data_IF_474671187625
#
_entry.id   IF_474671187625
#
_cell.length_a   1.000
_cell.length_b   1.000
_cell.length_c   1.000
_cell.angle_alpha   90.00
_cell.angle_beta   90.00
_cell.angle_gamma   90.00
#
_symmetry.space_group_name_H-M   'P 1'
#
loop_
_entity.id
_entity.type
_entity.pdbx_description
1 polymer ?
#
# COMPACT_ATOMS: atom_id res chain seq x y z
N UNK A 1 30.74 2.46 39.34
CA UNK A 1 29.91 1.08 39.17
C UNK A 1 28.24 0.79 39.41
N UNK A 2 27.99 1.81 39.99
CA UNK A 2 26.49 1.70 40.47
C UNK A 2 26.04 2.28 38.64
N UNK A 3 26.18 3.58 38.71
CA UNK A 3 25.84 4.27 37.16
C UNK A 3 25.82 3.05 35.59
N UNK A 4 26.97 2.15 36.15
CA UNK A 4 27.22 0.99 34.48
C UNK A 4 25.94 0.03 34.88
N UNK A 5 25.80 -0.11 36.07
CA UNK A 5 24.98 -1.31 36.15
C UNK A 5 23.68 -0.94 36.00
N UNK A 6 23.05 0.23 36.23
CA UNK A 6 21.92 1.07 35.70
C UNK A 6 21.81 1.13 34.14
N UNK A 7 22.90 1.58 33.19
CA UNK A 7 23.07 1.73 32.50
C UNK A 7 22.82 0.22 31.00
N UNK A 8 23.54 -1.04 32.09
CA UNK A 8 23.10 -2.17 31.29
C UNK A 8 21.89 -2.77 31.80
N UNK A 9 21.53 -2.22 32.95
CA UNK A 9 20.01 -2.98 33.29
C UNK A 9 18.92 -2.25 32.52
N UNK A 10 19.11 -0.81 32.12
CA UNK A 10 18.41 0.25 30.99
C UNK A 10 18.26 -0.45 29.60
N UNK A 11 19.51 -1.03 29.13
CA UNK A 11 19.64 -1.87 27.51
C UNK A 11 19.17 -2.75 27.43
N UNK A 12 19.30 -3.70 28.63
CA UNK A 12 18.52 -5.14 28.68
C UNK A 12 17.40 -4.99 28.70
N UNK A 13 16.81 -3.73 29.36
CA UNK A 13 15.12 -3.53 29.84
C UNK A 13 14.52 -3.30 28.32
N UNK A 14 15.13 -2.74 27.63
CA UNK A 14 14.63 -2.11 26.47
C UNK A 14 14.71 -3.30 25.08
N UNK A 15 15.26 -3.99 25.64
CA UNK A 15 15.74 -4.80 24.21
C UNK A 15 14.79 -6.09 24.68
N UNK A 16 14.99 -6.76 25.66
CA UNK A 16 14.19 -7.70 26.29
C UNK A 16 12.74 -7.98 25.73
N UNK A 17 12.02 -7.01 25.70
CA UNK A 17 10.62 -7.08 25.45
C UNK A 17 10.35 -7.10 24.12
N UNK A 18 11.54 -6.59 23.28
CA UNK A 18 11.53 -6.73 21.94
C UNK A 18 11.64 -7.63 21.41
N UNK A 19 12.49 -8.94 21.99
CA UNK A 19 13.10 -10.13 21.83
C UNK A 19 11.74 -11.23 22.14
N UNK A 20 11.34 -10.87 23.68
CA UNK A 20 10.30 -11.56 23.63
C UNK A 20 8.74 -11.43 22.79
N UNK A 21 8.62 -10.08 22.43
CA UNK A 21 7.70 -9.56 21.51
C UNK A 21 7.84 -10.65 20.00
N UNK A 22 9.31 -10.69 19.74
CA UNK A 22 9.53 -11.15 18.51
C UNK A 22 9.42 -12.82 18.31
N UNK A 23 10.21 -13.34 19.35
CA UNK A 23 9.63 -14.35 19.68
C UNK A 23 8.44 -15.16 19.76
N UNK A 24 7.58 -14.76 20.61
CA UNK A 24 5.94 -14.59 20.61
C UNK A 24 5.16 -14.52 19.22
N UNK A 25 5.39 -13.77 18.50
CA UNK A 25 5.54 -13.59 16.77
C UNK A 25 5.91 -14.74 16.29
N UNK A 26 7.22 -15.45 16.06
CA UNK A 26 7.50 -16.45 15.66
C UNK A 26 6.46 -17.37 16.03
N UNK A 27 6.34 -17.99 17.26
CA UNK A 27 6.01 -18.88 17.66
C UNK A 27 3.83 -19.33 17.61
N UNK A 28 3.28 -17.71 17.92
CA UNK A 28 1.94 -18.13 17.96
C UNK A 28 0.93 -16.93 16.66
N UNK A 29 1.89 -16.52 15.79
CA UNK A 29 1.35 -15.84 14.49
C UNK A 29 0.94 -16.57 13.37
N UNK A 30 0.13 -17.17 13.08
CA UNK A 30 -0.09 -17.65 11.68
C UNK A 30 0.41 -17.39 10.56
N UNK A 31 1.29 -18.57 10.01
CA UNK A 31 1.84 -18.15 8.77
C UNK A 31 1.35 -18.27 7.75
N UNK A 32 0.72 -16.93 7.54
CA UNK A 32 0.13 -17.06 6.03
C UNK A 32 1.21 -15.80 5.63
N UNK A 33 1.22 -16.21 3.62
CA UNK A 33 2.17 -15.59 2.90
C UNK A 33 1.75 -13.80 3.09
N UNK A 34 2.81 -13.65 3.29
CA UNK A 34 2.50 -11.80 3.30
C UNK A 34 2.44 -11.13 1.98
N UNK A 35 1.76 -11.71 0.95
CA UNK A 35 1.52 -10.51 0.03
C UNK A 35 0.23 -9.86 -0.36
N UNK A 36 -0.45 -10.01 0.88
CA UNK A 36 -1.43 -9.06 0.76
C UNK A 36 -1.30 -7.56 1.75
N UNK A 37 -0.20 -6.40 0.83
CA UNK A 37 -0.11 -5.10 1.38
C UNK A 37 -1.77 -4.74 1.94
N UNK A 38 -1.54 -4.10 3.21
CA UNK A 38 -2.88 -3.10 3.70
C UNK A 38 -3.73 -4.36 3.81
N UNK A 39 -3.86 -5.36 4.40
CA UNK A 39 -4.81 -6.32 5.02
C UNK A 39 -5.05 -5.54 6.61
N UNK A 40 -6.13 -5.75 6.76
CA UNK A 40 -6.54 -5.59 8.20
C UNK A 40 -6.03 -6.24 9.37
N UNK A 41 -6.23 -7.70 9.20
CA UNK A 41 -5.66 -8.53 9.71
C UNK A 41 -4.30 -8.30 10.22
N UNK A 42 -3.46 -8.49 9.02
CA UNK A 42 -1.99 -8.43 8.82
C UNK A 42 -1.72 -7.07 9.97
N UNK A 43 -2.81 -5.95 9.80
CA UNK A 43 -2.02 -4.88 10.54
C UNK A 43 -2.76 -4.50 11.77
N UNK A 44 -3.35 -5.11 12.21
CA UNK A 44 -3.82 -5.53 13.87
C UNK A 44 -2.36 -7.16 14.47
N UNK A 45 -2.19 -7.33 13.84
CA UNK A 45 -1.36 -8.43 14.28
C UNK A 45 -0.15 -7.70 14.28
N UNK A 46 0.19 -6.94 13.54
CA UNK A 46 1.70 -5.88 13.49
C UNK A 46 1.53 -5.31 14.64
N UNK A 47 0.39 -4.11 14.96
CA UNK A 47 0.25 -3.86 15.78
C UNK A 47 0.55 -4.16 17.27
N UNK A 48 -0.21 -5.15 17.56
CA UNK A 48 -0.28 -6.06 18.48
C UNK A 48 1.11 -6.56 19.05
N UNK A 49 2.11 -7.28 18.24
CA UNK A 49 3.42 -7.72 18.07
C UNK A 49 4.61 -6.67 18.39
N UNK A 50 4.43 -5.66 17.33
CA UNK A 50 5.30 -5.02 17.00
C UNK A 50 5.46 -3.53 18.22
N UNK A 51 4.02 -3.17 18.40
CA UNK A 51 3.89 -1.88 19.07
C UNK A 51 2.98 -2.37 20.80
N UNK A 52 2.31 -2.59 20.74
CA UNK A 52 1.68 -3.09 21.90
C UNK A 52 2.08 -4.31 22.99
N UNK A 53 2.31 -5.43 21.91
CA UNK A 53 3.45 -6.18 23.04
C UNK A 53 4.59 -5.93 23.66
N UNK A 54 4.93 -4.98 23.14
CA UNK A 54 6.95 -4.58 23.43
C UNK A 54 6.63 -3.47 24.39
N UNK A 55 5.92 -2.57 24.17
CA UNK A 55 5.21 -1.34 24.98
C UNK A 55 4.74 -2.07 26.27
N UNK A 56 3.33 -2.91 26.34
CA UNK A 56 3.30 -3.99 27.80
C UNK A 56 4.58 -4.59 28.78
N UNK A 57 4.98 -5.05 27.41
CA UNK A 57 6.29 -5.80 28.67
C UNK A 57 7.71 -5.07 28.81
N UNK A 58 7.48 -4.01 28.13
CA UNK A 58 8.67 -2.87 28.76
C UNK A 58 7.94 -2.52 30.01
N UNK A 59 7.05 -2.14 30.65
CA UNK A 59 6.11 -1.33 31.43
C UNK A 59 6.74 -2.17 32.84
N UNK A 60 5.71 -3.47 32.42
CA UNK A 60 5.76 -4.47 33.29
C UNK A 60 7.20 -5.07 33.72
N UNK A 61 7.93 -5.31 33.10
CA UNK A 61 9.32 -5.10 33.48
C UNK A 61 9.76 -4.03 34.03
N UNK A 62 9.40 -3.04 34.29
CA UNK A 62 10.06 -1.55 34.45
C UNK A 62 9.87 -1.56 35.91
N UNK A 63 7.90 -1.80 36.42
CA UNK A 63 7.47 -1.80 36.91
C UNK A 63 8.17 -2.84 38.25
N UNK A 64 8.67 -4.19 37.86
CA UNK A 64 9.30 -5.14 38.41
C UNK A 64 10.58 -5.34 38.86
N UNK A 65 11.04 -4.71 38.09
CA UNK A 65 12.83 -3.90 38.23
C UNK A 65 12.82 -2.75 39.40
N UNK A 66 11.67 -1.61 39.07
CA UNK A 66 11.42 -1.29 40.59
C UNK A 66 11.26 -1.97 41.95
N UNK A 67 10.45 -2.66 41.23
CA UNK A 67 10.05 -3.05 42.99
C UNK A 67 10.93 -3.59 43.39
N UNK A 68 11.86 -4.59 42.89
CA UNK A 68 13.01 -4.86 43.08
C UNK A 68 14.05 -3.85 43.72
N UNK A 69 14.11 -3.12 43.42
CA UNK A 69 15.26 -2.11 43.79
C UNK A 69 16.44 -1.56 42.86
N UNK A 70 16.28 -2.01 41.71
CA UNK A 70 17.31 -1.95 40.64
C UNK A 70 17.25 -0.55 40.64
N UNK A 71 16.45 0.43 40.47
CA UNK A 71 16.47 1.68 40.48
C UNK A 71 16.27 2.51 41.61
N UNK A 72 17.03 2.89 42.31
CA UNK A 72 16.82 3.50 43.68
C UNK A 72 16.39 5.02 43.59
N UNK A 73 17.29 5.43 42.56
CA UNK A 73 16.77 7.46 42.69
C UNK A 73 16.00 7.53 42.13
N UNK A 74 14.78 6.81 41.55
CA UNK A 74 13.91 7.34 40.79
C UNK A 74 12.72 6.87 41.15
N UNK A 75 12.71 6.98 42.31
CA UNK A 75 11.19 6.91 43.48
C UNK A 75 10.03 8.07 42.99
N UNK A 76 10.14 8.77 42.28
CA UNK A 76 9.30 9.51 41.72
C UNK A 76 8.56 9.41 40.26
N UNK A 77 9.44 8.54 39.63
CA UNK A 77 8.63 7.93 38.08
C UNK A 77 7.91 6.23 38.76
N UNK A 78 8.15 6.21 40.15
CA UNK A 78 7.72 4.84 40.66
C UNK A 78 6.64 5.17 41.15
N UNK A 79 5.72 6.18 40.62
CA UNK A 79 4.41 5.29 40.18
C UNK A 79 4.11 3.95 40.26
N UNK A 80 4.18 3.13 41.38
CA UNK A 80 3.98 1.33 41.63
C UNK A 80 2.61 1.36 41.48
N UNK A 81 1.53 2.27 41.07
CA UNK A 81 0.18 2.20 40.38
C UNK A 81 0.08 2.18 39.36
N UNK A 82 -0.33 1.14 38.66
CA UNK A 82 -0.61 1.37 37.31
C UNK A 82 -1.30 2.27 36.91
N UNK A 83 -2.39 2.85 37.74
CA UNK A 83 -3.24 3.70 37.21
C UNK A 83 -2.76 5.39 37.47
N UNK A 84 -1.28 5.49 37.93
CA UNK A 84 -1.01 6.51 38.02
C UNK A 84 -0.31 7.23 35.94
N UNK A 85 -0.82 8.91 36.41
CA UNK A 85 -0.82 9.37 34.94
C UNK A 85 0.45 9.34 34.29
N UNK A 86 1.74 9.23 34.88
CA UNK A 86 3.44 9.46 34.62
C UNK A 86 3.52 8.10 33.75
N UNK A 87 2.66 6.80 34.42
CA UNK A 87 2.56 5.22 33.75
C UNK A 87 2.49 5.21 32.94
N UNK A 88 1.14 6.45 32.40
CA UNK A 88 -0.02 6.44 31.49
C UNK A 88 0.81 7.02 29.99
N UNK A 89 1.52 7.98 30.35
CA UNK A 89 1.88 8.68 29.68
C UNK A 89 3.30 8.43 29.05
N UNK A 90 3.83 7.45 29.63
CA UNK A 90 5.10 6.43 29.52
C UNK A 90 4.45 5.07 28.42
N UNK A 91 3.36 5.05 28.91
CA UNK A 91 3.30 3.33 27.97
C UNK A 91 2.43 4.42 26.65
N UNK A 92 1.63 5.76 26.76
CA UNK A 92 1.56 6.31 25.81
C UNK A 92 2.81 6.83 24.83
N UNK A 93 3.66 7.28 25.26
CA UNK A 93 4.65 7.25 24.51
C UNK A 93 5.82 6.44 24.07
N UNK A 94 5.54 5.23 24.71
CA UNK A 94 6.22 3.97 24.13
C UNK A 94 5.49 3.19 22.66
N UNK A 95 4.12 2.89 22.93
CA UNK A 95 3.10 2.81 21.84
C UNK A 95 3.77 4.23 20.84
N UNK A 96 3.93 5.02 20.73
CA UNK A 96 3.56 6.09 19.43
C UNK A 96 5.00 5.63 18.97
N UNK A 97 5.97 5.00 19.51
CA UNK A 97 7.62 5.08 19.22
C UNK A 97 7.59 3.74 18.35
N UNK A 98 7.03 2.70 19.16
CA UNK A 98 6.73 1.44 17.90
C UNK A 98 6.00 1.52 17.22
N UNK A 99 4.68 2.32 16.95
CA UNK A 99 3.83 2.14 15.62
C UNK A 99 4.76 3.44 14.74
N UNK A 100 5.32 4.45 15.14
CA UNK A 100 5.80 5.08 13.85
C UNK A 100 7.89 4.82 13.99
N UNK A 101 8.63 4.88 15.18
CA UNK A 101 9.61 4.61 15.06
C UNK A 101 10.44 3.27 14.51
N UNK A 102 9.52 2.19 15.06
CA UNK A 102 10.10 0.96 14.81
C UNK A 102 9.94 0.65 12.98
N UNK A 103 8.77 1.08 12.25
CA UNK A 103 8.89 1.00 11.11
C UNK A 103 10.06 1.65 10.12
N UNK A 104 9.86 2.74 10.92
CA UNK A 104 11.15 3.67 9.94
C UNK A 104 12.58 3.39 10.48
N UNK A 105 12.94 2.84 12.06
CA UNK A 105 14.13 2.05 12.08
C UNK A 105 14.23 0.81 11.44
N UNK A 106 13.35 -0.03 10.96
CA UNK A 106 13.30 -0.99 10.03
C UNK A 106 13.74 -0.12 8.67
N UNK A 107 13.14 0.23 8.31
CA UNK A 107 13.68 0.70 6.74
C UNK A 107 14.73 1.29 6.37
N UNK A 108 15.38 2.16 7.59
CA UNK A 108 16.67 3.02 7.81
C UNK A 108 17.70 1.93 7.78
N UNK A 109 17.51 0.37 8.69
CA UNK A 109 18.35 -0.13 8.82
C UNK A 109 18.28 -1.23 7.11
N UNK A 110 17.37 -1.48 6.83
CA UNK A 110 17.20 -1.74 5.65
C UNK A 110 18.06 -1.01 4.33
N UNK A 111 17.81 0.11 4.23
CA UNK A 111 18.80 1.03 3.20
C UNK A 111 20.25 0.71 3.48
N UNK A 112 20.23 1.41 4.76
CA UNK A 112 22.21 1.13 4.96
C UNK A 112 22.50 0.32 4.25
N UNK A 113 22.13 -1.51 4.69
CA UNK A 113 22.24 -2.41 4.87
C UNK A 113 22.28 -2.44 3.02
N UNK A 114 21.39 -2.38 1.81
CA UNK A 114 21.21 -2.79 1.03
C UNK A 114 20.77 -1.05 0.32
N UNK A 115 21.59 -0.20 -0.47
CA UNK A 115 21.84 0.88 -0.98
C UNK A 115 21.02 0.65 -1.94
N UNK A 116 20.69 -0.17 -3.27
CA UNK A 116 20.03 -0.61 -3.85
C UNK A 116 18.33 -0.68 -3.64
N UNK A 117 17.91 -1.07 -1.83
CA UNK A 117 16.67 -0.93 -1.92
C UNK A 117 16.16 0.53 -2.22
N UNK A 118 16.89 1.32 -2.11
CA UNK A 118 16.00 3.00 -2.52
C UNK A 118 15.41 2.94 -3.36
N UNK A 119 15.65 2.44 -4.39
CA UNK A 119 15.09 2.48 -6.38
C UNK A 119 13.71 1.71 -6.05
N UNK A 120 13.87 0.66 -5.65
CA UNK A 120 12.34 -0.37 -4.76
C UNK A 120 11.68 0.54 -3.95
N UNK A 121 11.95 1.05 -3.24
CA UNK A 121 11.15 1.93 -2.34
C UNK A 121 10.31 3.38 -2.73
N UNK A 122 11.24 3.75 -3.39
CA UNK A 122 10.80 4.99 -4.69
C UNK A 122 9.90 4.23 -5.36
N UNK A 123 9.77 2.75 -6.20
CA UNK A 123 8.79 2.79 -6.79
C UNK A 123 7.58 2.23 -6.06
N UNK A 124 8.05 1.91 -5.16
CA UNK A 124 6.21 1.68 -3.87
C UNK A 124 5.62 2.49 -3.36
N UNK A 125 6.37 3.42 -2.99
CA UNK A 125 6.14 5.07 -3.12
C UNK A 125 4.55 5.25 -3.97
N UNK A 126 6.12 5.63 -5.57
CA UNK A 126 4.68 5.55 -6.53
C UNK A 126 3.57 5.02 -7.28
N UNK A 127 4.02 3.71 -6.80
CA UNK A 127 2.75 2.54 -6.98
C UNK A 127 1.75 2.89 -6.00
N UNK A 128 1.81 3.40 -4.64
CA UNK A 128 0.86 4.03 -3.37
C UNK A 128 0.30 5.21 -3.96
N UNK A 129 0.63 6.18 -4.29
CA UNK A 129 0.62 7.45 -4.63
C UNK A 129 -1.35 7.23 -5.79
N UNK A 130 -2.14 7.94 -5.56
CA UNK A 130 -3.59 7.98 -6.55
C UNK A 130 -2.52 8.68 -7.66
N UNK A 131 -2.98 8.09 -8.52
CA UNK A 131 -3.12 8.48 -9.92
C UNK A 131 -3.43 9.81 -10.58
N UNK A 132 -4.68 10.14 -9.48
CA UNK A 132 -5.88 11.30 -9.88
C UNK A 132 -4.66 12.27 -8.94
N UNK A 133 -3.66 12.49 -8.26
CA UNK A 133 -3.00 13.56 -7.66
C UNK A 133 -2.15 14.38 -8.93
N UNK A 134 -2.57 15.49 -9.01
CA UNK A 134 -1.64 16.35 -9.46
C UNK A 134 -0.37 16.79 -9.00
N UNK A 135 0.66 17.25 -9.57
CA UNK A 135 1.69 17.51 -9.00
C UNK A 135 1.66 19.30 -8.08
N UNK A 136 0.70 19.34 -9.03
CA UNK A 136 -0.04 20.97 -8.14
C UNK A 136 -0.90 20.64 -7.24
N UNK A 137 -1.26 19.39 -6.57
CA UNK A 137 -2.48 19.39 -5.57
C UNK A 137 -1.27 18.72 -4.29
N UNK A 138 0.33 18.04 -4.82
CA UNK A 138 0.84 17.69 -4.48
C UNK A 138 1.64 19.17 -3.56
N UNK A 139 1.89 20.16 -4.82
CA UNK A 139 2.57 21.22 -4.04
C UNK A 139 1.87 22.08 -3.26
N UNK A 140 0.75 22.39 -3.07
CA UNK A 140 -0.48 22.56 -2.54
C UNK A 140 -0.45 22.32 -0.92
N UNK A 141 -0.75 21.21 -1.05
CA UNK A 141 -0.43 19.95 0.26
C UNK A 141 0.70 20.49 1.19
N UNK A 142 1.72 20.66 -0.01
CA UNK A 142 3.39 20.49 0.54
C UNK A 142 3.94 22.01 1.29
N UNK A 143 2.95 22.99 0.82
CA UNK A 143 3.16 24.24 1.42
C UNK A 143 2.10 24.64 2.48
N UNK A 144 1.08 23.67 2.61
CA UNK A 144 -0.10 23.99 3.51
C UNK A 144 0.58 23.44 4.75
N UNK A 145 1.39 22.09 3.99
CA UNK A 145 1.95 21.65 5.58
C UNK A 145 3.23 22.11 5.93
N UNK A 146 3.72 22.72 5.44
CA UNK A 146 4.90 23.14 5.55
C UNK A 146 4.37 24.94 6.51
N UNK A 147 3.57 25.90 6.30
CA UNK A 147 3.09 26.84 6.38
C UNK A 147 2.47 26.43 8.14
N UNK A 148 2.04 25.12 8.41
CA UNK A 148 1.45 24.66 9.99
C UNK A 148 2.71 23.98 10.37
N UNK A 149 3.80 23.04 9.90
CA UNK A 149 4.72 23.67 10.87
C UNK A 149 5.80 24.42 11.02
N UNK A 150 5.62 25.66 10.60
CA UNK A 150 6.26 26.52 10.88
C UNK A 150 5.58 27.64 11.61
N UNK A 151 4.16 27.04 11.85
CA UNK A 151 3.85 28.05 12.97
C UNK A 151 4.01 27.37 14.16
N UNK A 152 3.85 25.96 14.21
CA UNK A 152 4.51 25.11 15.42
C UNK A 152 5.87 25.51 15.96
N UNK A 153 6.62 25.71 15.31
CA UNK A 153 7.98 25.96 15.46
C UNK A 153 8.17 27.75 15.68
N UNK A 154 7.82 28.34 15.44
CA UNK A 154 7.97 29.59 15.89
C UNK A 154 7.45 29.93 17.22
N UNK A 155 8.54 30.14 17.95
CA UNK A 155 8.49 30.71 19.25
C UNK A 155 6.86 31.78 19.15
N UNK A 156 5.98 31.88 19.30
CA UNK A 156 4.93 32.77 19.54
C UNK A 156 4.93 33.10 21.26
N UNK A 157 4.70 34.15 21.66
CA UNK A 157 4.63 34.12 23.19
C UNK A 157 4.72 33.24 24.53
N UNK A 158 5.51 33.51 25.17
CA UNK A 158 5.26 32.66 26.18
C UNK A 158 4.31 32.03 27.22
N UNK A 159 3.25 32.46 26.78
CA UNK A 159 1.81 32.79 26.90
C UNK A 159 0.74 32.06 26.36
N UNK A 160 0.63 32.24 25.07
CA UNK A 160 0.24 31.28 23.87
C UNK A 160 0.56 30.58 23.30
N UNK A 161 1.56 29.61 23.38
CA UNK A 161 2.40 28.64 23.36
C UNK A 161 1.50 27.32 23.08
N UNK A 162 1.72 27.19 24.45
CA UNK A 162 0.74 25.74 24.71
C UNK A 162 -0.55 25.98 23.75
N UNK A 163 -1.53 26.50 23.78
CA UNK A 163 -2.86 27.10 22.83
C UNK A 163 -2.53 26.87 21.34
N UNK A 164 -1.51 27.72 20.84
CA UNK A 164 -1.28 27.31 19.55
C UNK A 164 -0.60 26.40 19.12
N UNK A 165 -0.24 25.72 20.01
CA UNK A 165 0.20 24.34 19.30
C UNK A 165 -0.51 23.30 19.22
N UNK A 166 -1.23 23.79 20.48
CA UNK A 166 -2.30 22.40 20.50
C UNK A 166 -3.71 22.50 19.02
N UNK A 167 -3.72 24.39 19.27
CA UNK A 167 -4.55 24.28 17.66
C UNK A 167 -4.27 23.99 16.40
N UNK A 168 -2.81 24.22 16.44
CA UNK A 168 -1.88 23.85 15.31
C UNK A 168 -1.89 22.37 15.02
N UNK A 169 -1.81 21.75 16.26
CA UNK A 169 -1.60 20.06 15.74
C UNK A 169 -3.37 19.63 15.47
N UNK A 170 -4.18 20.52 15.82
CA UNK A 170 -5.56 20.15 15.54
C UNK A 170 -5.93 20.40 14.05
N UNK A 171 -5.18 21.63 13.16
CA UNK A 171 -5.20 21.94 12.35
C UNK A 171 -4.68 20.41 11.25
N UNK A 172 -3.19 20.12 12.03
CA UNK A 172 -2.08 18.94 10.89
C UNK A 172 -3.52 17.93 10.78
N UNK A 173 -4.25 17.66 11.63
CA UNK A 173 -4.84 16.34 11.19
C UNK A 173 -5.70 16.11 10.43
N UNK A 174 -6.00 17.26 9.45
CA UNK A 174 -7.35 17.80 7.94
C UNK A 174 -6.20 17.33 7.12
N UNK A 175 -5.00 17.98 7.08
CA UNK A 175 -4.25 17.70 6.39
C UNK A 175 -3.81 16.53 5.95
N UNK A 176 -3.19 16.03 7.34
CA UNK A 176 -2.60 14.75 7.25
C UNK A 176 -3.48 13.43 6.46
N UNK A 177 -4.63 13.50 7.61
CA UNK A 177 -5.80 12.99 6.85
C UNK A 177 -5.84 12.84 5.35
N UNK A 178 -6.27 13.78 4.87
CA UNK A 178 -6.22 13.89 3.11
C UNK A 178 -5.01 13.52 2.92
N UNK A 179 -3.83 13.76 2.89
CA UNK A 179 -2.02 12.91 2.46
C UNK A 179 -2.65 11.37 2.82
N UNK A 180 -2.85 10.95 3.78
CA UNK A 180 -3.14 9.56 3.92
C UNK A 180 -4.10 8.71 3.41
N UNK A 181 -5.18 9.97 2.42
CA UNK A 181 -5.94 9.21 1.72
C UNK A 181 -5.62 8.87 0.16
N UNK A 182 -4.97 9.89 0.04
CA UNK A 182 -4.14 10.43 -1.49
C UNK A 182 -2.82 9.54 -1.76
N UNK A 183 -1.67 9.71 -0.62
CA UNK A 183 -0.20 9.67 -1.04
C UNK A 183 -0.05 8.14 -0.04
N UNK A 184 -0.72 7.03 0.14
CA UNK A 184 -0.02 5.66 0.47
C UNK A 184 0.40 5.80 1.92
N UNK A 185 0.31 4.49 2.34
CA UNK A 185 0.94 4.38 3.60
C UNK A 185 2.44 4.38 4.23
N UNK A 186 3.66 4.51 2.86
CA UNK A 186 4.75 4.21 2.95
C UNK A 186 5.36 5.97 3.05
N UNK A 187 4.91 6.68 2.11
CA UNK A 187 5.19 8.08 1.75
C UNK A 187 4.08 9.06 3.45
N UNK A 188 3.14 8.33 3.99
CA UNK A 188 2.88 9.35 4.99
C UNK A 188 3.43 8.86 5.82
N UNK A 189 3.60 7.45 6.24
CA UNK A 189 4.85 7.15 7.52
C UNK A 189 5.87 8.10 7.90
N UNK A 190 6.69 8.21 6.25
CA UNK A 190 7.77 8.66 6.19
C UNK A 190 7.85 10.03 6.51
N UNK A 191 6.72 10.64 6.23
CA UNK A 191 6.53 12.19 6.36
C UNK A 191 5.76 12.24 8.17
N UNK A 192 5.04 11.61 8.40
CA UNK A 192 4.66 11.86 9.72
C UNK A 192 5.77 11.71 10.82
N UNK A 193 6.15 10.87 10.47
CA UNK A 193 7.44 9.80 11.85
C UNK A 193 8.09 11.25 12.06
N UNK A 194 9.32 11.80 11.18
CA UNK A 194 9.85 13.22 11.61
C UNK A 194 9.29 14.45 11.76
N UNK A 195 7.75 14.64 11.68
CA UNK A 195 7.03 15.46 12.27
C UNK A 195 6.84 15.63 13.46
N UNK A 196 6.23 14.00 14.18
CA UNK A 196 5.93 13.69 15.24
C UNK A 196 7.11 13.74 16.31
N UNK A 197 8.13 13.63 15.79
CA UNK A 197 9.65 13.48 16.51
C UNK A 197 10.25 15.31 16.89
N UNK A 198 10.10 15.81 15.53
CA UNK A 198 9.48 17.23 15.94
C UNK A 198 9.00 17.83 16.73
N UNK A 199 7.73 17.97 16.65
CA UNK A 199 6.75 18.26 17.23
C UNK A 199 6.76 18.15 19.06
N UNK A 200 6.91 16.36 19.09
CA UNK A 200 7.29 16.12 20.66
C UNK A 200 8.28 16.98 21.12
N UNK A 201 9.40 16.89 20.97
CA UNK A 201 10.43 17.85 20.82
C UNK A 201 10.24 18.94 21.48
N UNK A 202 9.68 19.60 20.33
CA UNK A 202 9.24 21.37 20.58
C UNK A 202 8.48 21.52 21.48
N UNK A 203 7.24 21.00 21.60
CA UNK A 203 5.68 21.01 22.82
C UNK A 203 6.28 20.35 24.03
N UNK A 204 7.68 19.71 24.31
CA UNK A 204 8.08 19.36 25.76
C UNK A 204 8.88 20.80 26.03
N UNK A 205 9.43 21.47 25.06
CA UNK A 205 10.28 23.13 25.46
C UNK A 205 9.58 23.75 25.99
N UNK A 206 7.87 23.55 25.45
CA UNK A 206 7.21 24.97 25.83
C UNK A 206 5.50 24.55 27.10
N UNK A 207 5.76 23.56 27.48
CA UNK A 207 5.28 22.89 28.92
C UNK A 207 5.92 23.72 30.14
N UNK A 208 5.13 24.90 30.51
CA UNK A 208 5.10 25.36 31.97
C UNK A 208 5.56 23.80 33.10
N UNK A 209 6.28 24.06 33.81
CA UNK A 209 6.40 23.01 34.66
C UNK A 209 5.56 23.52 35.96
N UNK A 210 3.96 23.55 36.01
CA UNK A 210 2.96 23.67 37.12
C UNK A 210 2.35 22.02 37.57
N UNK A 211 1.70 22.79 38.58
CA UNK A 211 0.89 21.88 38.92
C UNK A 211 -0.61 21.27 37.97
N UNK A 212 -0.50 21.66 36.75
CA UNK A 212 -1.09 21.43 35.06
C UNK A 212 -0.26 20.70 34.68
N UNK A 213 1.17 20.27 34.95
CA UNK A 213 2.10 19.66 33.51
C UNK A 213 1.41 18.35 33.65
N UNK A 214 1.53 17.40 34.58
CA UNK A 214 1.18 15.84 33.98
C UNK A 214 -0.22 15.77 33.57
N UNK A 215 -1.29 16.82 33.63
CA UNK A 215 -2.78 16.80 32.92
C UNK A 215 -2.54 17.07 31.41
N UNK A 216 -1.38 18.02 31.11
CA UNK A 216 -1.32 18.51 29.85
C UNK A 216 -0.62 17.94 29.37
N UNK A 217 0.01 17.19 29.63
CA UNK A 217 1.33 16.12 29.38
C UNK A 217 0.32 14.46 28.47
N UNK A 218 -0.28 14.32 29.66
CA UNK A 218 -1.45 13.27 29.29
C UNK A 218 -2.48 13.69 28.10
N UNK A 219 -2.68 15.20 28.19
CA UNK A 219 -3.73 15.17 27.15
C UNK A 219 -3.16 15.29 25.30
N UNK A 220 -1.69 15.93 26.00
CA UNK A 220 -0.76 16.14 24.43
C UNK A 220 -0.11 14.51 23.80
N UNK A 221 0.11 13.70 24.35
CA UNK A 221 0.33 12.61 24.15
C UNK A 221 -0.68 11.40 23.98
N UNK A 222 -1.84 11.50 24.74
CA UNK A 222 -2.87 11.14 24.04
C UNK A 222 -3.18 11.17 22.95
N UNK A 223 -3.54 12.49 22.26
CA UNK A 223 -3.66 13.49 21.25
C UNK A 223 -2.80 12.80 19.96
N UNK A 224 -1.19 12.83 19.69
CA UNK A 224 -0.06 12.24 19.40
C UNK A 224 -0.47 11.08 19.26
N UNK A 225 -0.96 9.96 19.88
CA UNK A 225 -0.98 8.46 19.91
C UNK A 225 -2.75 8.15 19.24
N UNK A 226 -3.30 9.22 19.60
CA UNK A 226 -4.59 8.42 18.44
C UNK A 226 -4.35 9.59 16.83
N UNK A 227 -3.98 10.56 17.21
CA UNK A 227 -3.48 11.22 15.52
C UNK A 227 -2.67 10.15 14.61
N UNK A 228 -1.61 9.90 15.60
CA UNK A 228 -0.95 8.58 15.02
C UNK A 228 -1.32 7.93 14.51
N UNK A 229 -1.96 7.21 15.05
CA UNK A 229 -2.64 5.65 15.10
C UNK A 229 -4.10 6.00 13.21
N UNK A 230 -4.37 7.33 13.72
CA UNK A 230 -5.53 7.84 12.97
C UNK A 230 -5.00 7.73 11.27
N UNK A 231 -3.70 8.62 11.48
CA UNK A 231 -3.28 9.05 9.89
C UNK A 231 -2.56 7.57 8.89
N UNK A 232 -1.86 6.66 10.20
CA UNK A 232 -1.47 5.85 10.02
C UNK A 232 -2.77 4.55 9.28
N UNK A 233 -3.58 4.76 10.42
CA UNK A 233 -4.58 3.65 9.62
C UNK A 233 -5.37 3.63 8.14
N UNK A 234 -5.62 5.29 8.15
CA UNK A 234 -6.50 5.57 7.33
C UNK A 234 -5.51 5.56 6.03
N UNK A 235 -4.07 5.75 5.94
CA UNK A 235 -3.36 5.73 5.02
C UNK A 235 -2.98 3.96 4.18
N UNK A 236 -3.30 3.62 5.29
CA UNK A 236 -3.46 1.81 4.97
C UNK A 236 -4.91 1.41 4.50
N UNK A 237 -5.52 1.95 4.86
CA UNK A 237 -7.27 1.75 4.21
C UNK A 237 -7.39 1.97 2.97
N UNK A 238 -6.61 3.06 2.83
CA UNK A 238 -6.93 3.89 1.45
C UNK A 238 -6.16 3.43 0.44
N UNK A 239 -5.13 2.66 1.09
CA UNK A 239 -3.48 2.23 -0.27
C UNK A 239 -4.21 0.82 -0.70
N UNK A 240 -5.06 0.07 0.29
CA UNK A 240 -5.71 -1.38 -0.04
C UNK A 240 -7.18 -0.72 -0.68
N UNK A 241 -7.80 0.20 -0.29
CA UNK A 241 -9.08 0.18 -1.35
C UNK A 241 -8.48 0.32 -2.73
N UNK A 242 -7.21 1.05 -3.06
CA UNK A 242 -7.26 0.99 -4.23
C UNK A 242 -6.27 0.28 -5.01
N UNK A 243 -5.94 -0.81 -4.16
CA UNK A 243 -5.27 -2.21 -4.70
C UNK A 243 -6.23 -3.11 -4.69
N UNK A 244 -7.32 -2.97 -3.87
CA UNK A 244 -8.52 -3.64 -3.90
C UNK A 244 -9.33 -3.19 -5.42
N UNK A 245 -9.43 -2.47 -5.71
CA UNK A 245 -10.15 -1.73 -6.79
C UNK A 245 -9.42 -1.88 -7.95
N UNK A 246 -8.52 -1.92 -8.14
CA UNK A 246 -7.26 -2.42 -9.50
C UNK A 246 -6.88 -3.27 -9.66
N UNK A 247 -7.07 -4.39 -8.95
CA UNK A 247 -7.44 -6.14 -9.08
C UNK A 247 -8.72 -5.96 -9.38
N UNK A 248 -10.08 -5.47 -8.88
CA UNK A 248 -11.01 -5.56 -9.54
C UNK A 248 -11.47 -5.24 -11.21
N UNK A 249 -11.17 -4.20 -11.37
CA UNK A 249 -10.80 -3.67 -12.45
C UNK A 249 -10.15 -4.79 -13.43
N UNK A 250 -9.03 -5.45 -13.08
CA UNK A 250 -8.32 -5.74 -14.03
C UNK A 250 -8.87 -6.85 -14.23
N UNK A 251 -9.71 -7.87 -13.37
CA UNK A 251 -10.82 -8.98 -13.22
C UNK A 251 -12.25 -8.79 -14.17
N UNK A 252 -12.32 -7.28 -14.14
CA UNK A 252 -13.66 -6.81 -14.86
C UNK A 252 -13.32 -6.69 -16.16
N UNK A 253 -12.03 -6.80 -16.86
CA UNK A 253 -11.46 -7.02 -18.00
C UNK A 253 -11.27 -7.74 -18.76
N UNK A 254 -10.96 -8.96 -17.90
CA UNK A 254 -10.67 -10.15 -18.43
C UNK A 254 -11.97 -11.10 -18.46
N UNK A 255 -11.69 -12.16 -19.44
CA UNK A 255 -12.87 -13.12 -19.26
C UNK A 255 -12.54 -13.98 -18.17
N UNK A 256 -13.55 -14.75 -17.05
CA UNK A 256 -13.03 -15.79 -15.85
C UNK A 256 -13.04 -16.87 -16.56
N UNK A 257 -12.96 -17.93 -17.68
CA UNK A 257 -13.22 -18.24 -17.96
C UNK A 257 -11.70 -18.91 -18.82
N UNK A 258 -11.54 -17.97 -19.63
CA UNK A 258 -10.36 -18.11 -21.03
C UNK A 258 -9.14 -17.18 -20.55
N UNK A 259 -9.32 -16.27 -19.73
CA UNK A 259 -8.14 -15.33 -19.25
C UNK A 259 -7.76 -14.36 -20.14
N UNK A 260 -8.28 -14.24 -21.15
CA UNK A 260 -8.22 -12.82 -22.39
C UNK A 260 -8.99 -11.92 -21.53
N UNK A 261 -8.74 -10.38 -22.40
CA UNK A 261 -9.10 -9.47 -22.22
C UNK A 261 -10.89 -9.64 -22.99
N UNK A 262 -11.97 -8.96 -22.41
CA UNK A 262 -13.13 -9.34 -22.93
C UNK A 262 -13.70 -8.28 -23.21
N UNK A 263 -14.87 -7.86 -23.87
CA UNK A 263 -15.25 -6.53 -24.88
C UNK A 263 -14.93 -5.68 -24.04
N UNK A 264 -15.30 -5.81 -22.24
CA UNK A 264 -14.90 -4.16 -22.00
C UNK A 264 -13.24 -3.47 -21.91
N UNK A 265 -12.48 -4.62 -22.84
CA UNK A 265 -11.04 -4.11 -22.85
C UNK A 265 -10.65 -3.75 -23.96
N UNK A 266 -11.83 -4.19 -25.09
CA UNK A 266 -12.05 -3.90 -25.82
C UNK A 266 -12.82 -2.21 -26.57
N UNK A 267 -13.49 -2.62 -26.14
CA UNK A 267 -14.22 -1.01 -25.81
C UNK A 267 -13.57 -0.03 -25.15
N UNK A 268 -12.90 -0.14 -24.20
CA UNK A 268 -11.71 0.34 -23.71
C UNK A 268 -9.95 1.23 -24.92
N UNK A 269 -9.62 0.00 -25.44
CA UNK A 269 -8.42 0.05 -26.27
C UNK A 269 -9.43 0.83 -27.27
N UNK A 270 -10.14 0.37 -28.32
CA UNK A 270 -10.91 1.12 -29.26
C UNK A 270 -10.85 2.63 -29.14
N UNK A 271 -11.89 3.25 -27.93
CA UNK A 271 -11.59 4.36 -27.61
C UNK A 271 -9.99 4.88 -27.26
N UNK A 272 -9.39 4.35 -26.93
CA UNK A 272 -7.92 5.40 -26.96
C UNK A 272 -6.85 5.32 -28.10
N UNK A 273 -7.52 4.10 -28.98
CA UNK A 273 -6.80 4.57 -30.12
C UNK A 273 -7.56 5.47 -31.15
N UNK A 274 -7.62 6.15 -32.14
CA UNK A 274 -8.31 7.08 -33.01
C UNK A 274 -8.56 6.14 -34.29
N UNK A 275 -7.88 5.63 -34.59
CA UNK A 275 -8.45 4.19 -35.92
C UNK A 275 -7.62 2.90 -35.48
N UNK A 276 -9.08 1.95 -35.53
CA UNK A 276 -8.39 0.53 -35.38
C UNK A 276 -8.85 -0.30 -36.63
N UNK A 277 -8.39 -1.55 -37.00
CA UNK A 277 -8.76 -2.59 -37.67
C UNK A 277 -8.90 -3.50 -36.59
N UNK A 278 -10.63 -3.79 -36.51
CA UNK A 278 -10.71 -5.12 -36.07
C UNK A 278 -11.40 -6.12 -36.97
N UNK A 279 -10.25 -7.19 -36.56
CA UNK A 279 -10.47 -8.52 -37.02
C UNK A 279 -11.61 -9.76 -36.26
N UNK A 280 -12.71 -10.08 -36.61
CA UNK A 280 -13.30 -11.04 -35.68
C UNK A 280 -12.93 -12.26 -36.46
N UNK A 281 -12.81 -13.16 -35.53
CA UNK A 281 -12.32 -14.58 -35.71
C UNK A 281 -13.76 -15.58 -35.31
N UNK A 282 -14.30 -16.36 -36.40
CA UNK A 282 -15.09 -17.23 -35.84
C UNK A 282 -14.43 -18.77 -35.64
N UNK A 283 -14.95 -19.83 -35.12
CA UNK A 283 -14.76 -21.01 -35.16
C UNK A 283 -16.07 -21.69 -35.16
N UNK A 284 -16.46 -22.26 -35.84
CA UNK A 284 -17.44 -22.92 -36.07
C UNK A 284 -17.92 -24.03 -35.55
N UNK A 285 -16.46 -24.90 -36.21
CA UNK A 285 -16.02 -26.39 -35.81
C UNK A 285 -16.08 -26.78 -34.23
N UNK A 286 -15.07 -25.41 -33.37
CA UNK A 286 -14.75 -25.58 -31.96
C UNK A 286 -15.93 -25.83 -30.91
N UNK A 287 -17.16 -25.59 -30.88
CA UNK A 287 -18.42 -26.29 -30.53
C UNK A 287 -18.90 -27.09 -30.69
N UNK A 288 -18.80 -27.88 -31.70
CA UNK A 288 -18.72 -29.36 -32.15
C UNK A 288 -17.84 -29.90 -31.41
N UNK A 289 -16.79 -29.50 -31.38
CA UNK A 289 -15.19 -30.12 -31.02
C UNK A 289 -15.50 -30.12 -29.28
N UNK A 290 -15.89 -29.27 -28.71
CA UNK A 290 -16.46 -29.04 -27.08
C UNK A 290 -17.42 -29.65 -26.87
N UNK A 291 -18.18 -30.41 -27.47
CA UNK A 291 -19.25 -31.26 -27.40
C UNK A 291 -18.89 -32.62 -27.40
N UNK A 292 -17.95 -32.90 -28.02
CA UNK A 292 -16.91 -34.42 -28.36
C UNK A 292 -16.04 -34.47 -27.60
N UNK A 293 -15.06 -33.49 -27.30
CA UNK A 293 -14.19 -33.75 -26.37
C UNK A 293 -14.09 -32.64 -24.84
N UNK A 294 -15.01 -32.06 -24.73
CA UNK A 294 -15.41 -31.48 -23.70
C UNK A 294 -14.58 -29.60 -23.78
N UNK A 295 -15.15 -29.25 -22.47
CA UNK A 295 -14.91 -28.09 -22.04
C UNK A 295 -13.41 -26.77 -22.39
N UNK A 296 -12.86 -28.04 -21.88
CA UNK A 296 -11.30 -27.65 -21.94
C UNK A 296 -10.96 -27.64 -23.15
N UNK A 297 -10.88 -28.47 -24.00
CA UNK A 297 -10.32 -28.68 -25.48
C UNK A 297 -11.07 -27.16 -25.91
N UNK A 298 -12.01 -26.12 -25.92
CA UNK A 298 -12.24 -25.18 -26.24
C UNK A 298 -11.45 -23.97 -25.68
N UNK A 299 -11.40 -24.35 -24.29
CA UNK A 299 -10.47 -22.84 -23.12
C UNK A 299 -9.03 -22.88 -23.85
N UNK A 300 -8.43 -24.43 -24.13
CA UNK A 300 -7.10 -24.14 -24.45
C UNK A 300 -6.34 -24.26 -25.84
N UNK A 301 -7.59 -24.47 -27.07
CA UNK A 301 -7.73 -24.09 -28.21
C UNK A 301 -7.24 -22.60 -28.09
N UNK A 302 -8.83 -21.35 -27.33
CA UNK A 302 -8.44 -20.55 -27.76
C UNK A 302 -7.61 -19.75 -27.02
N UNK A 303 -7.08 -20.00 -25.65
CA UNK A 303 -5.78 -19.94 -25.24
C UNK A 303 -4.62 -19.72 -26.04
N UNK A 304 -4.26 -21.36 -26.25
CA UNK A 304 -3.32 -21.37 -27.50
C UNK A 304 -3.18 -20.65 -28.72
N UNK A 305 -4.35 -20.41 -29.72
CA UNK A 305 -4.31 -19.80 -30.56
C UNK A 305 -4.55 -17.93 -30.31
N UNK A 306 -4.71 -17.73 -29.27
CA UNK A 306 -3.90 -16.36 -28.56
C UNK A 306 -2.90 -16.07 -28.70
N UNK A 307 -2.05 -16.79 -27.59
CA UNK A 307 -0.46 -17.17 -27.73
C UNK A 307 0.02 -17.16 -29.44
N UNK A 308 -0.60 -17.23 -29.66
CA UNK A 308 -0.09 -17.88 -31.35
C UNK A 308 0.14 -16.71 -32.33
N UNK A 309 -1.56 -15.76 -31.88
CA UNK A 309 -1.87 -14.42 -32.57
C UNK A 309 -0.73 -13.60 -31.59
N UNK A 310 -0.73 -13.25 -30.65
CA UNK A 310 0.49 -12.46 -29.95
C UNK A 310 1.07 -12.04 -30.07
N UNK A 311 1.90 -13.32 -31.07
CA UNK A 311 3.27 -13.54 -31.26
C UNK A 311 3.87 -12.56 -32.25
N UNK A 312 2.82 -12.09 -33.27
CA UNK A 312 2.89 -11.29 -34.42
C UNK A 312 2.66 -9.80 -34.43
N UNK A 313 1.59 -10.04 -32.95
CA UNK A 313 1.12 -8.18 -32.42
C UNK A 313 2.14 -7.36 -31.76
N UNK A 314 1.46 -5.92 -32.62
CA UNK A 314 2.65 -5.10 -32.23
C UNK A 314 2.49 -4.17 -30.67
N UNK A 315 2.91 -3.39 -29.77
CA UNK A 315 2.91 -2.71 -29.15
C UNK A 315 1.19 -1.99 -29.52
N UNK A 316 0.51 -1.81 -28.02
CA UNK A 316 -0.99 -1.62 -28.17
C UNK A 316 -2.05 -2.84 -29.37
N UNK A 317 -1.37 -3.77 -29.89
CA UNK A 317 -2.44 -4.52 -30.48
C UNK A 317 -3.03 -5.85 -29.14
N UNK A 318 -4.01 -6.17 -29.39
CA UNK A 318 -4.27 -7.44 -28.36
C UNK A 318 -5.27 -8.03 -29.24
N UNK A 319 -5.39 -9.47 -28.49
CA UNK A 319 -6.87 -9.89 -28.61
C UNK A 319 -7.57 -10.55 -27.49
N UNK A 320 -8.75 -10.38 -28.07
CA UNK A 320 -9.83 -10.23 -26.88
C UNK A 320 -10.86 -11.66 -27.18
N UNK A 321 -11.39 -12.13 -26.59
CA UNK A 321 -12.32 -13.39 -26.08
C UNK A 321 -13.80 -11.93 -25.81
N UNK A 322 -14.94 -12.30 -27.34
CA UNK A 322 -15.98 -11.92 -27.13
C UNK A 322 -17.54 -13.01 -27.38
N UNK A 323 -18.57 -12.86 -26.35
CA UNK A 323 -19.80 -13.44 -26.47
C UNK A 323 -20.65 -13.14 -28.08
N UNK A 324 -20.44 -14.56 -28.48
CA UNK A 324 -21.30 -14.59 -30.38
C UNK A 324 -19.86 -14.04 -31.21
N UNK A 325 -19.03 -14.05 -30.76
CA UNK A 325 -17.75 -14.78 -31.69
C UNK A 325 -16.39 -15.37 -30.96
N UNK A 326 -16.07 -15.83 -31.49
CA UNK A 326 -14.71 -16.63 -30.53
C UNK A 326 -13.71 -15.75 -30.03
N UNK A 327 -13.45 -14.95 -31.01
CA UNK A 327 -12.38 -13.90 -30.65
C UNK A 327 -12.45 -12.79 -31.39
N UNK A 328 -11.57 -11.93 -30.95
CA UNK A 328 -11.46 -10.89 -31.90
C UNK A 328 -9.69 -9.96 -31.91
N UNK A 329 -9.92 -9.42 -33.00
CA UNK A 329 -7.92 -9.12 -32.78
C UNK A 329 -7.87 -7.44 -33.02
N UNK A 330 -7.40 -6.62 -32.39
CA UNK A 330 -7.54 -5.14 -32.80
C UNK A 330 -5.89 -5.07 -33.04
N UNK A 331 -6.10 -4.09 -34.64
CA UNK A 331 -5.03 -3.95 -35.25
C UNK A 331 -4.79 -2.23 -34.95
N UNK A 332 -3.48 -1.75 -35.55
CA UNK A 332 -3.11 -0.41 -35.66
C UNK A 332 -3.80 -0.66 -36.84
N UNK A 333 -4.35 0.86 -37.16
CA UNK A 333 -5.20 1.14 -38.75
C UNK A 333 -4.20 1.65 -39.71
N UNK A 334 -2.81 2.16 -39.73
CA UNK A 334 -1.40 2.10 -40.12
C UNK A 334 -0.99 0.97 -41.07
N UNK A 335 -1.44 -0.12 -40.83
CA UNK A 335 -0.70 -0.90 -41.32
C UNK A 335 -1.53 -1.96 -42.31
N UNK A 336 -2.80 -1.49 -42.45
CA UNK A 336 -4.14 -1.61 -43.70
C UNK A 336 -3.92 -2.92 -43.77
N UNK A 337 -4.56 -3.10 -44.89
CA UNK A 337 -4.58 -5.08 -45.96
C UNK A 337 -3.50 -5.76 -45.80
N UNK A 338 -2.23 -5.74 -45.47
CA UNK A 338 -1.43 -6.49 -45.81
C UNK A 338 -1.27 -7.24 -44.39
N UNK A 339 -1.38 -6.26 -43.55
CA UNK A 339 -1.31 -6.91 -41.80
C UNK A 339 -2.66 -7.68 -41.49
N UNK A 340 -3.27 -7.55 -42.24
CA UNK A 340 -4.67 -7.76 -42.21
C UNK A 340 -4.50 -9.87 -42.87
N UNK A 341 -4.15 -9.61 -43.79
CA UNK A 341 -3.99 -11.08 -44.79
C UNK A 341 -2.79 -11.66 -44.26
N UNK A 342 -1.49 -11.13 -43.48
CA UNK A 342 -1.06 -11.51 -43.21
C UNK A 342 -1.11 -12.11 -41.39
N UNK A 343 -1.95 -11.63 -41.16
CA UNK A 343 -2.45 -12.30 -39.68
C UNK A 343 -3.68 -13.36 -40.09
N UNK A 344 -4.25 -13.68 -41.29
CA UNK A 344 -5.12 -14.23 -41.75
C UNK A 344 -3.85 -15.99 -42.28
N UNK A 345 -3.06 -15.93 -42.82
CA UNK A 345 -1.50 -16.36 -43.25
C UNK A 345 -1.29 -16.82 -41.89
N UNK A 346 -1.24 -16.09 -40.96
CA UNK A 346 -0.82 -17.24 -39.65
C UNK A 346 -1.58 -17.42 -39.04
N UNK A 347 -2.66 -17.49 -39.16
CA UNK A 347 -3.81 -17.91 -38.21
C UNK A 347 -4.03 -19.41 -39.05
N UNK A 348 -4.16 -19.62 -40.19
CA UNK A 348 -3.99 -20.85 -40.99
C UNK A 348 -2.93 -21.32 -40.70
N UNK A 349 -1.44 -21.25 -39.95
CA UNK A 349 -0.43 -22.09 -40.10
C UNK A 349 -0.64 -22.63 -38.26
N UNK A 350 -1.64 -22.01 -37.80
CA UNK A 350 -2.10 -22.20 -36.44
C UNK A 350 -2.27 -24.16 -36.48
N UNK A 351 -1.42 -24.66 -35.22
CA UNK A 351 -1.55 -25.95 -35.36
C UNK A 351 -1.97 -26.73 -33.90
N UNK A 352 -2.90 -27.01 -33.42
CA UNK A 352 -3.59 -27.48 -32.19
C UNK A 352 -3.47 -29.10 -32.04
N UNK A 353 -2.71 -29.55 -30.91
CA UNK A 353 -3.08 -30.86 -30.66
C UNK A 353 -3.65 -31.27 -29.24
N UNK A 354 -4.75 -31.73 -29.19
CA UNK A 354 -5.16 -32.18 -28.57
C UNK A 354 -5.42 -33.93 -27.79
N UNK A 355 -4.58 -33.98 -26.76
CA UNK A 355 -4.36 -35.51 -26.22
C UNK A 355 -4.01 -35.94 -27.35
N UNK A 356 -2.86 -36.11 -28.06
CA UNK A 356 -1.80 -36.61 -28.60
C UNK A 356 -2.41 -35.98 -30.46
N UNK A 357 -4.01 -36.04 -30.70
CA UNK A 357 -4.55 -35.82 -31.58
C UNK A 357 -4.32 -34.74 -32.38
N UNK A 358 -4.29 -34.26 -33.50
CA UNK A 358 -3.95 -32.66 -34.29
C UNK A 358 -5.57 -32.53 -34.43
N UNK A 359 -5.45 -31.70 -34.10
CA UNK A 359 -7.10 -30.81 -34.80
C UNK A 359 -6.62 -29.08 -35.15
N UNK A 360 -7.42 -29.16 -36.22
CA UNK A 360 -7.25 -27.78 -37.23
C UNK A 360 -8.81 -27.95 -37.63
N UNK A 361 -9.19 -26.78 -36.77
CA UNK A 361 -10.24 -26.02 -36.72
C UNK A 361 -10.53 -25.26 -38.05
N UNK A 362 -11.40 -24.86 -39.03
CA UNK A 362 -11.52 -23.58 -39.70
C UNK A 362 -11.54 -22.57 -39.18
N UNK A 363 -10.73 -21.23 -39.50
CA UNK A 363 -11.00 -20.21 -38.63
C UNK A 363 -11.69 -19.31 -39.75
N UNK A 364 -12.74 -18.28 -39.70
CA UNK A 364 -13.23 -17.16 -40.53
C UNK A 364 -12.69 -15.91 -39.98
N UNK A 365 -12.05 -15.33 -40.70
CA UNK A 365 -11.63 -13.99 -40.63
C UNK A 365 -12.47 -13.11 -41.19
N UNK A 366 -13.26 -12.00 -40.53
CA UNK A 366 -13.86 -10.18 -41.27
C UNK A 366 -13.25 -9.64 -40.24
N UNK A 367 -13.33 -8.46 -40.82
CA UNK A 367 -12.70 -7.24 -40.20
C UNK A 367 -13.46 -5.97 -41.03
N UNK A 368 -13.38 -4.75 -39.87
CA UNK A 368 -14.00 -3.77 -40.22
C UNK A 368 -12.64 -2.70 -40.01
N UNK A 369 -12.52 -1.66 -40.27
CA UNK A 369 -12.32 0.08 -39.75
C UNK A 369 -13.41 0.33 -38.56
N UNK A 370 -12.45 0.70 -37.27
CA UNK A 370 -13.14 1.63 -36.45
C UNK A 370 -12.40 2.81 -36.53
N UNK A 371 -13.36 3.64 -36.24
CA UNK A 371 -12.74 5.13 -35.91
C UNK A 371 -13.27 5.66 -34.31
N UNK A 372 -12.42 5.91 -33.70
CA UNK A 372 -12.72 6.20 -31.88
C UNK A 372 -13.23 7.62 -32.31
N UNK A 373 -14.64 8.06 -31.77
CA UNK A 373 -15.55 9.16 -32.01
C UNK A 373 -14.69 10.27 -30.00
N UNK A 374 -13.88 9.94 -29.62
CA UNK A 374 -13.31 10.84 -28.17
C UNK A 374 -12.26 11.55 -28.35
N UNK A 375 -11.39 11.25 -29.87
CA UNK A 375 -10.46 12.34 -30.44
C UNK A 375 -11.07 13.78 -30.65
N UNK A 376 -12.09 14.31 -30.12
CA UNK A 376 -12.54 15.71 -30.14
C UNK A 376 -11.97 16.37 -29.00
N UNK A 377 -11.12 17.32 -29.14
CA UNK A 377 -10.35 18.10 -28.08
C UNK A 377 -11.87 18.93 -27.37
N UNK A 378 -12.00 18.76 -26.44
CA UNK A 378 -12.82 19.20 -25.75
C UNK A 378 -12.41 20.63 -25.14
#
# INVERSE_FOLDING_TARGET
SVGMFETVAGVLHFIVPLVLSWGGYRVFAPRRNMTAYGDIRLMAQRIFWQVICPATLFLVLFQFAVYLGVYESRQSLAGLNPLNIRTLINYQALLVSGLTGVPLSYLLIRLIRHPRYIKSLLSQIRFQIDKKVTAAEFLLWAIALGGLLSLLLLPINENSSIFTTNYTLSLLMPVMLWGAMRFGYKLISLIWTPILLVSIHYFYRYIPVNAGYDIQLAITSSSYLVFSFVVIYMSMLATRQRAVNKHARRLALLDPVVHMPNLRALSRDLAKNPWSALCLLRIPELEILGRNYGVQLRIQYKQQLAQWVNATLQPNEQVYHLTGYDMAVRLNAESHQQRIDALDEHIKQFRFVWDGMPLQPQVGLTYCYVRSPANHPH
#
